data_IF_169242200180
#
_entry.id   IF_169242200180
#
_cell.length_a   1.000
_cell.length_b   1.000
_cell.length_c   1.000
_cell.angle_alpha   90.00
_cell.angle_beta   90.00
_cell.angle_gamma   90.00
#
_symmetry.space_group_name_H-M   'P 1'
#
loop_
_entity.id
_entity.type
_entity.pdbx_description
1 polymer ?
#
# COMPACT_ATOMS: atom_id res chain seq x y z
N UNK A 1 -2.51 11.42 29.01
CA UNK A 1 -3.14 11.16 27.04
C UNK A 1 -2.67 11.75 26.50
N UNK A 2 -3.21 13.04 26.99
CA UNK A 2 -3.88 14.38 26.12
C UNK A 2 -2.85 15.36 25.66
N UNK A 3 -1.17 14.95 26.41
CA UNK A 3 -0.17 16.09 26.40
C UNK A 3 1.04 15.41 25.04
N UNK A 4 0.69 14.11 24.54
CA UNK A 4 1.21 14.09 23.49
C UNK A 4 0.82 14.54 21.93
N UNK A 5 -0.34 14.53 21.75
CA UNK A 5 -1.21 14.75 20.90
C UNK A 5 -0.92 16.46 20.07
N UNK A 6 -0.47 17.24 21.08
CA UNK A 6 -0.39 18.52 20.83
C UNK A 6 1.44 18.54 20.70
N UNK A 7 2.15 18.50 20.60
CA UNK A 7 3.47 18.31 20.24
C UNK A 7 3.56 17.95 18.33
N UNK A 8 2.67 16.96 17.95
CA UNK A 8 2.96 16.93 16.69
C UNK A 8 1.89 17.77 15.32
N UNK A 9 1.00 18.30 16.56
CA UNK A 9 -0.12 19.52 15.62
C UNK A 9 1.54 21.13 15.42
N UNK A 10 2.09 20.92 16.40
CA UNK A 10 2.86 22.12 16.09
C UNK A 10 4.41 22.15 15.80
N UNK A 11 4.19 20.90 14.70
CA UNK A 11 5.49 21.38 13.84
C UNK A 11 5.62 21.87 12.79
N UNK A 12 7.12 22.70 12.48
CA UNK A 12 6.65 23.73 11.30
C UNK A 12 6.31 22.91 10.07
N UNK A 13 5.73 23.89 8.99
CA UNK A 13 4.58 22.97 8.00
C UNK A 13 5.93 22.40 7.36
N UNK A 14 6.97 22.58 7.25
CA UNK A 14 7.73 22.03 6.01
C UNK A 14 8.22 20.31 7.01
N UNK A 15 8.21 20.19 7.58
CA UNK A 15 8.13 18.90 8.43
C UNK A 15 6.60 18.44 7.68
N UNK A 16 5.65 18.91 8.19
CA UNK A 16 4.36 17.96 7.63
C UNK A 16 4.10 17.69 6.44
N UNK A 17 4.69 18.46 5.31
CA UNK A 17 4.64 18.44 3.86
C UNK A 17 5.68 17.35 3.62
N UNK A 18 6.78 17.32 4.27
CA UNK A 18 7.54 15.94 3.83
C UNK A 18 7.16 14.82 4.92
N UNK A 19 6.66 14.66 5.74
CA UNK A 19 6.10 13.06 6.46
C UNK A 19 4.75 13.02 4.87
N UNK A 20 3.79 13.89 4.83
CA UNK A 20 2.57 13.55 4.18
C UNK A 20 2.90 13.48 2.26
N UNK A 21 4.16 13.69 1.98
CA UNK A 21 5.01 13.32 1.27
C UNK A 21 5.52 11.97 0.70
N UNK A 22 6.08 11.62 1.67
CA UNK A 22 6.63 10.75 2.06
C UNK A 22 5.84 9.21 2.33
N UNK A 23 4.92 9.45 3.29
CA UNK A 23 3.94 8.68 3.25
C UNK A 23 2.43 8.62 1.88
N UNK A 24 2.46 9.41 1.27
CA UNK A 24 1.72 9.55 -0.17
C UNK A 24 2.70 8.96 -1.28
N UNK A 25 3.89 8.85 -0.92
CA UNK A 25 4.69 7.79 -1.97
C UNK A 25 4.92 6.77 -1.37
N UNK A 26 4.74 6.09 -0.36
CA UNK A 26 4.27 5.05 0.22
C UNK A 26 2.92 4.50 -0.31
N UNK A 27 1.88 5.15 -0.29
CA UNK A 27 0.94 4.53 -0.48
C UNK A 27 0.60 4.68 -2.14
N UNK A 28 1.62 5.07 -2.92
CA UNK A 28 1.38 5.23 -3.81
C UNK A 28 1.90 3.91 -4.38
N UNK A 29 3.03 3.44 -3.99
CA UNK A 29 3.53 2.10 -4.61
C UNK A 29 2.56 0.87 -4.47
N UNK A 30 1.53 1.24 -3.57
CA UNK A 30 0.87 0.34 -3.51
C UNK A 30 -0.05 -0.41 -4.64
N UNK A 31 -1.05 0.69 -5.22
CA UNK A 31 -1.55 0.51 -6.32
C UNK A 31 -1.01 0.60 -7.93
N UNK A 32 0.67 1.30 -7.90
CA UNK A 32 1.61 1.15 -8.96
C UNK A 32 1.65 -0.42 -8.86
N UNK A 33 2.31 -1.27 -7.75
CA UNK A 33 2.42 -2.60 -8.04
C UNK A 33 1.66 -3.84 -8.24
N UNK A 34 0.67 -3.37 -8.16
CA UNK A 34 -0.49 -3.95 -8.51
C UNK A 34 -1.09 -4.07 -10.25
N UNK A 35 -0.90 -2.48 -10.38
CA UNK A 35 -1.54 -2.26 -12.27
C UNK A 35 -0.33 -3.11 -12.72
N UNK A 36 0.73 -2.57 -12.12
CA UNK A 36 2.13 -3.20 -13.16
C UNK A 36 1.73 -4.72 -13.79
N UNK A 37 0.96 -5.33 -13.22
CA UNK A 37 0.99 -6.68 -13.75
C UNK A 37 -0.39 -6.88 -14.89
N UNK A 38 -1.12 -5.88 -14.64
CA UNK A 38 -2.32 -5.86 -15.63
C UNK A 38 -1.96 -5.72 -17.19
N UNK A 39 -0.83 -5.41 -17.85
CA UNK A 39 -0.49 -5.62 -19.29
C UNK A 39 0.24 -6.70 -19.59
N UNK A 40 1.64 -7.29 -18.30
CA UNK A 40 2.45 -8.60 -18.67
C UNK A 40 1.00 -9.86 -18.05
N UNK A 41 -0.53 -9.51 -17.67
CA UNK A 41 -1.28 -10.88 -17.67
C UNK A 41 -0.96 -11.84 -18.96
N UNK A 42 -1.46 -11.02 -19.87
CA UNK A 42 -1.13 -11.48 -21.61
C UNK A 42 0.27 -13.05 -21.51
N UNK A 43 1.62 -11.67 -21.20
CA UNK A 43 2.55 -12.87 -21.53
C UNK A 43 2.90 -13.88 -20.27
N UNK A 44 1.88 -13.20 -19.12
CA UNK A 44 2.28 -14.52 -17.66
C UNK A 44 1.20 -15.75 -18.20
N UNK A 45 0.35 -15.45 -18.58
CA UNK A 45 -0.65 -16.53 -19.58
C UNK A 45 0.00 -17.43 -20.60
N UNK A 46 0.92 -17.26 -21.33
CA UNK A 46 1.41 -17.87 -22.42
C UNK A 46 2.48 -18.23 -21.50
N UNK A 47 3.71 -17.62 -20.74
CA UNK A 47 4.85 -18.64 -19.85
C UNK A 47 4.71 -19.22 -19.23
N UNK A 48 3.59 -19.14 -18.57
CA UNK A 48 2.98 -20.71 -17.24
C UNK A 48 2.29 -21.69 -17.78
N UNK A 49 1.35 -21.34 -19.18
CA UNK A 49 0.67 -22.01 -19.87
C UNK A 49 -0.25 -22.05 -19.20
N UNK A 50 -1.12 -20.99 -18.79
CA UNK A 50 -2.48 -21.06 -17.64
C UNK A 50 -3.49 -20.15 -18.43
N UNK A 51 -4.54 -20.35 -18.46
CA UNK A 51 -5.44 -19.23 -19.02
C UNK A 51 -5.61 -17.82 -18.51
N UNK A 52 -6.12 -16.87 -19.22
CA UNK A 52 -5.78 -15.19 -18.92
C UNK A 52 -6.81 -15.16 -17.74
N UNK A 53 -7.78 -16.16 -17.65
CA UNK A 53 -8.99 -15.70 -17.17
C UNK A 53 -8.71 -16.37 -15.37
N UNK A 54 -7.27 -17.32 -15.12
CA UNK A 54 -7.16 -17.75 -14.16
C UNK A 54 -5.52 -16.86 -13.71
N UNK A 55 -5.61 -16.35 -14.97
CA UNK A 55 -3.69 -15.30 -14.47
C UNK A 55 -4.83 -13.93 -13.48
N UNK A 56 -5.82 -13.81 -13.68
CA UNK A 56 -6.41 -12.38 -13.25
C UNK A 56 -6.82 -12.95 -11.55
N UNK A 57 -7.05 -14.10 -11.45
CA UNK A 57 -7.18 -14.43 -9.96
C UNK A 57 -6.25 -13.79 -9.51
N UNK A 58 -4.98 -13.71 -9.79
CA UNK A 58 -3.66 -13.09 -9.06
C UNK A 58 -3.94 -11.51 -8.20
N UNK A 59 -4.05 -11.07 -9.25
CA UNK A 59 -4.41 -9.73 -9.30
C UNK A 59 -5.77 -9.52 -8.15
N UNK A 60 -6.84 -10.31 -8.26
CA UNK A 60 -8.42 -9.86 -7.23
C UNK A 60 -7.60 -10.74 -6.21
N UNK A 61 -6.94 -11.27 -5.91
CA UNK A 61 -6.17 -12.27 -4.14
C UNK A 61 -5.54 -11.09 -3.81
N UNK A 62 -4.92 -10.48 -4.39
CA UNK A 62 -3.92 -9.25 -3.84
C UNK A 62 -4.99 -7.68 -3.65
N UNK A 63 -5.71 -7.65 -4.43
CA UNK A 63 -6.89 -6.71 -3.79
C UNK A 63 -7.69 -6.86 -2.43
N UNK A 64 -7.95 -8.58 -2.48
CA UNK A 64 -9.01 -8.17 -1.45
C UNK A 64 -8.61 -8.66 -0.23
N UNK A 65 -6.73 -9.41 -0.51
CA UNK A 65 -6.46 -9.01 0.84
C UNK A 65 -5.70 -7.34 1.19
N UNK A 66 -5.51 -6.91 0.67
CA UNK A 66 -5.21 -5.16 0.59
C UNK A 66 -6.44 -5.20 1.16
N UNK A 67 -8.04 -4.78 0.94
CA UNK A 67 -9.30 -4.61 1.73
C UNK A 67 -9.19 -5.18 2.60
N UNK A 68 -8.53 -6.04 3.08
CA UNK A 68 -8.98 -7.15 4.74
C UNK A 68 -8.28 -6.84 5.69
N UNK A 69 -6.49 -6.50 4.91
CA UNK A 69 -5.40 -6.15 5.63
C UNK A 69 -5.57 -4.73 6.70
N UNK A 70 -6.83 -3.83 6.19
CA UNK A 70 -6.68 -3.02 7.59
C UNK A 70 -7.40 -2.95 8.81
N UNK A 71 -8.19 -3.95 9.18
CA UNK A 71 -9.01 -4.47 9.88
C UNK A 71 -7.62 -5.45 10.89
N UNK A 72 -6.81 -5.93 10.59
CA UNK A 72 -5.90 -6.57 11.18
C UNK A 72 -4.67 -5.14 11.74
N UNK A 73 -4.22 -4.42 10.63
CA UNK A 73 -3.09 -3.36 10.77
C UNK A 73 -3.58 -2.54 11.49
N UNK A 74 -5.03 -1.61 11.73
CA UNK A 74 -5.58 -0.55 12.52
C UNK A 74 -5.07 -0.75 14.19
N UNK A 75 -5.81 -1.90 14.95
CA UNK A 75 -5.36 -2.42 16.45
C UNK A 75 -4.34 -2.21 16.58
N UNK A 76 -3.54 -3.34 15.96
CA UNK A 76 -2.02 -3.52 15.60
C UNK A 76 -1.34 -1.60 16.20
N UNK A 77 -1.63 -1.05 15.26
CA UNK A 77 -0.77 0.33 15.02
C UNK A 77 -1.37 1.61 16.54
N UNK A 78 -2.10 0.94 17.10
CA UNK A 78 -2.96 1.11 18.29
C UNK A 78 -2.42 0.75 19.39
N UNK A 79 -2.21 -0.47 19.47
CA UNK A 79 -1.11 -1.09 20.67
C UNK A 79 0.21 -1.06 20.60
N UNK A 80 0.89 -1.16 19.56
CA UNK A 80 2.21 -1.04 18.95
C UNK A 80 3.08 0.12 19.10
N UNK A 81 2.34 1.27 18.49
CA UNK A 81 2.66 2.47 17.72
C UNK A 81 2.93 2.15 15.60
N UNK A 82 3.10 3.38 15.47
CA UNK A 82 3.07 3.73 14.13
C UNK A 82 4.19 2.87 13.33
N UNK A 83 5.66 3.12 13.97
CA UNK A 83 6.84 3.15 13.22
C UNK A 83 7.16 1.42 13.20
N UNK A 84 6.52 0.72 14.42
CA UNK A 84 7.08 -0.97 14.08
C UNK A 84 6.55 -1.65 13.25
N UNK A 85 4.99 -0.89 13.15
CA UNK A 85 3.78 -1.62 12.10
C UNK A 85 4.60 -1.04 10.36
N UNK A 86 4.83 -0.10 10.52
CA UNK A 86 4.92 0.19 9.28
C UNK A 86 6.11 0.14 8.75
N UNK A 87 7.34 -0.47 9.15
CA UNK A 87 8.08 -1.41 8.95
C UNK A 87 8.12 -3.06 8.35
N UNK A 88 7.31 -3.57 9.27
CA UNK A 88 6.73 -4.60 9.33
C UNK A 88 6.17 -4.91 8.20
N UNK A 89 5.06 -3.90 7.72
CA UNK A 89 4.37 -3.66 6.83
C UNK A 89 5.20 -4.14 4.99
N UNK A 90 6.37 -2.89 5.43
CA UNK A 90 6.68 -2.63 4.26
C UNK A 90 7.89 -4.00 3.88
N UNK A 91 8.08 -4.38 5.10
CA UNK A 91 9.36 -6.10 4.85
C UNK A 91 8.44 -7.18 4.19
N UNK A 92 7.01 -7.32 4.58
CA UNK A 92 6.02 -8.25 3.87
C UNK A 92 5.58 -7.80 2.44
N UNK A 93 5.74 -6.44 2.07
CA UNK A 93 5.77 -6.07 1.10
C UNK A 93 6.84 -6.49 0.09
N UNK A 94 7.86 -6.16 0.58
CA UNK A 94 9.30 -6.25 -0.10
C UNK A 94 9.21 -8.45 -0.49
N UNK A 95 9.17 -8.62 0.55
CA UNK A 95 9.30 -10.32 0.60
C UNK A 95 8.17 -10.76 -0.89
N UNK A 96 7.08 -10.24 -0.67
CA UNK A 96 5.96 -10.62 -1.17
C UNK A 96 6.43 -10.20 -2.73
N UNK A 97 6.84 -9.34 -2.79
CA UNK A 97 7.32 -8.71 -4.34
C UNK A 97 7.86 -9.57 -4.87
N UNK A 98 9.50 -10.03 -3.87
CA UNK A 98 11.01 -10.75 -4.30
C UNK A 98 10.30 -11.97 -4.64
N UNK A 99 9.38 -12.62 -3.88
CA UNK A 99 9.20 -13.97 -3.88
C UNK A 99 7.68 -13.97 -5.27
N UNK A 100 7.07 -12.90 -5.36
CA UNK A 100 6.05 -12.80 -7.11
C UNK A 100 7.38 -12.92 -8.20
N UNK A 101 8.47 -12.10 -8.32
CA UNK A 101 9.76 -11.99 -9.03
C UNK A 101 10.51 -13.46 -9.31
N UNK A 102 10.50 -14.08 -8.03
CA UNK A 102 11.50 -15.66 -8.26
C UNK A 102 10.14 -16.89 -8.43
N UNK A 103 8.92 -16.62 -8.51
CA UNK A 103 7.81 -18.06 -8.32
C UNK A 103 8.30 -18.88 -9.62
N UNK A 104 8.46 -20.27 -9.77
CA UNK A 104 8.05 -20.77 -10.72
C UNK A 104 6.60 -21.21 -11.20
N UNK A 105 5.78 -21.21 -9.63
CA UNK A 105 4.70 -22.24 -10.12
C UNK A 105 3.57 -21.08 -9.83
N UNK A 106 2.45 -21.37 -10.78
CA UNK A 106 1.01 -20.35 -10.69
C UNK A 106 0.63 -19.91 -9.13
N UNK A 107 0.81 -21.41 -8.30
CA UNK A 107 0.15 -21.58 -7.09
C UNK A 107 0.82 -20.55 -5.80
N UNK A 108 2.70 -20.83 -6.07
CA UNK A 108 3.35 -19.65 -5.06
C UNK A 108 3.32 -18.03 -5.84
N UNK A 109 2.91 -18.14 -6.90
CA UNK A 109 2.72 -16.20 -7.27
C UNK A 109 1.54 -15.92 -6.84
N UNK A 110 0.08 -16.49 -6.74
CA UNK A 110 -0.66 -16.43 -6.17
C UNK A 110 -1.02 -16.08 -4.66
N UNK A 111 0.64 -16.90 -3.55
CA UNK A 111 0.54 -17.10 -2.42
C UNK A 111 1.34 -15.60 -2.06
N UNK A 112 2.36 -15.52 -2.66
CA UNK A 112 3.51 -14.26 -2.59
C UNK A 112 2.61 -12.89 -3.28
N UNK A 113 1.87 -13.22 -4.12
CA UNK A 113 0.76 -11.69 -4.37
C UNK A 113 0.03 -11.14 -3.06
N UNK A 114 -0.45 -12.82 -2.45
CA UNK A 114 -1.18 -12.11 -1.37
C UNK A 114 -0.43 -11.89 -0.13
N UNK A 115 0.27 -12.12 -0.04
CA UNK A 115 1.79 -11.73 1.12
C UNK A 115 1.48 -10.16 1.05
N UNK A 116 2.31 -9.47 -0.50
CA UNK A 116 2.34 -8.38 -1.10
C UNK A 116 0.81 -7.50 -0.79
N UNK A 117 0.12 -7.76 -1.15
CA UNK A 117 -1.53 -7.16 -0.53
C UNK A 117 -1.87 -6.56 0.65
N UNK A 118 -1.30 -7.66 1.51
CA UNK A 118 -1.64 -7.62 3.11
C UNK A 118 -0.61 -6.37 3.18
N UNK A 119 1.02 -6.79 3.19
CA UNK A 119 1.83 -5.52 3.12
C UNK A 119 0.87 -4.25 3.10
N UNK A 120 0.55 -4.03 1.55
CA UNK A 120 0.37 -3.05 1.54
C UNK A 120 -1.22 -2.12 1.66
N UNK A 121 -2.31 -3.23 2.18
CA UNK A 121 -3.81 -2.69 3.11
C UNK A 121 -2.71 -2.17 4.54
N UNK A 122 -1.70 -2.88 5.21
CA UNK A 122 -1.30 -2.21 5.98
C UNK A 122 -0.51 -0.33 6.02
N UNK A 123 0.30 -0.12 4.89
CA UNK A 123 0.91 0.91 4.71
C UNK A 123 0.01 2.11 4.54
N UNK A 124 -1.20 1.82 3.51
CA UNK A 124 -2.09 2.47 3.56
C UNK A 124 -3.05 2.93 4.94
N UNK A 125 -3.38 1.91 5.32
CA UNK A 125 -4.12 2.15 7.15
C UNK A 125 -3.15 2.79 7.65
N UNK A 126 -2.03 2.80 7.84
CA UNK A 126 -1.26 3.81 8.57
C UNK A 126 -0.70 4.80 8.08
N UNK A 127 -0.65 5.14 6.49
CA UNK A 127 -0.64 6.34 6.11
C UNK A 127 -1.73 7.19 6.43
N UNK A 128 -2.94 6.60 6.07
CA UNK A 128 -4.34 7.43 6.18
C UNK A 128 -4.66 7.85 7.62
N UNK A 129 -3.88 7.32 8.53
CA UNK A 129 -3.92 7.63 10.57
C UNK A 129 -3.05 8.14 10.42
N UNK A 130 -2.06 8.65 9.96
CA UNK A 130 -0.90 9.38 10.30
C UNK A 130 -1.27 10.41 9.55
N UNK A 131 -1.86 10.79 8.22
CA UNK A 131 -2.73 12.24 7.79
C UNK A 131 -3.71 12.29 8.93
N UNK A 132 -4.35 12.05 9.20
CA UNK A 132 -5.11 12.46 10.33
C UNK A 132 -5.11 13.02 11.70
N UNK A 133 -3.85 12.60 11.69
CA UNK A 133 -3.43 13.07 13.02
C UNK A 133 -2.05 13.89 13.24
N UNK A 134 -2.12 14.59 12.27
CA UNK A 134 -0.74 15.18 12.20
C UNK A 134 -1.52 17.09 11.37
N UNK A 135 -2.89 16.53 10.93
CA UNK A 135 -3.50 18.09 10.60
C UNK A 135 -4.56 18.34 11.39
N UNK A 136 -4.87 19.30 11.49
CA UNK A 136 -5.98 20.58 12.19
C UNK A 136 -7.60 19.63 11.09
N UNK A 137 -8.38 19.56 12.15
CA UNK A 137 -9.78 19.35 11.63
C UNK A 137 -10.28 20.45 10.13
N UNK A 138 -9.81 21.06 10.15
CA UNK A 138 -9.82 22.50 9.27
C UNK A 138 -9.67 21.89 7.77
N UNK A 139 -8.11 21.57 8.16
CA UNK A 139 -7.14 21.27 7.04
C UNK A 139 -7.26 19.74 6.64
N UNK A 140 -7.55 18.91 7.21
CA UNK A 140 -7.48 17.53 7.06
C UNK A 140 -8.32 16.87 5.84
N UNK A 141 -9.33 17.79 5.18
CA UNK A 141 -10.02 17.46 4.03
C UNK A 141 -8.95 17.79 2.71
N UNK A 142 -8.25 18.95 2.86
CA UNK A 142 -7.43 19.21 1.24
C UNK A 142 -6.56 18.62 1.30
N UNK A 143 -5.90 17.91 3.10
CA UNK A 143 -3.97 17.26 2.99
C UNK A 143 -4.39 15.69 2.69
N UNK A 144 -5.77 15.10 2.92
CA UNK A 144 -6.49 13.66 2.73
C UNK A 144 -6.54 13.60 1.07
N UNK A 145 -7.24 14.78 0.65
CA UNK A 145 -7.11 14.85 -0.73
C UNK A 145 -5.97 14.22 -1.41
N UNK A 146 -4.71 15.57 -1.04
CA UNK A 146 -3.40 15.20 -1.87
C UNK A 146 -3.06 14.13 -1.65
N UNK A 147 -3.09 13.48 -0.64
CA UNK A 147 -3.04 11.98 -0.49
C UNK A 147 -3.65 10.78 -1.24
N UNK A 148 -4.86 11.60 -1.40
CA UNK A 148 -5.63 10.33 -2.51
C UNK A 148 -4.78 10.24 -4.03
N UNK A 149 -4.79 11.24 -4.13
CA UNK A 149 -4.24 11.61 -5.44
C UNK A 149 -3.14 10.71 -6.09
N UNK A 150 -1.64 10.93 -4.73
CA UNK A 150 -0.79 10.26 -4.70
C UNK A 150 -0.86 8.56 -5.10
N UNK A 151 -1.98 8.02 -4.51
CA UNK A 151 -3.02 6.73 -3.98
C UNK A 151 -3.54 6.08 -5.64
N UNK A 152 -4.02 7.90 -6.33
CA UNK A 152 -5.29 7.39 -7.57
C UNK A 152 -3.72 7.36 -8.93
N UNK A 153 -2.89 8.26 -8.68
CA UNK A 153 -1.70 8.35 -9.73
C UNK A 153 -1.21 7.07 -9.63
N UNK A 154 -0.75 6.51 -8.49
CA UNK A 154 -0.11 5.02 -8.62
C UNK A 154 -0.46 3.92 -10.02
N UNK A 155 -1.52 3.53 -9.71
CA UNK A 155 -2.58 2.97 -10.92
C UNK A 155 -2.43 3.65 -12.14
N UNK A 156 -2.61 4.87 -12.54
CA UNK A 156 -2.40 5.46 -13.66
C UNK A 156 -1.16 5.66 -14.13
N UNK A 157 -0.16 5.61 -13.52
CA UNK A 157 1.26 5.81 -14.00
C UNK A 157 1.86 4.34 -14.23
N UNK A 158 1.23 3.61 -13.62
CA UNK A 158 1.51 1.99 -13.62
C UNK A 158 1.42 1.79 -14.98
N UNK A 159 0.24 2.17 -15.71
CA UNK A 159 -0.69 1.77 -17.04
C UNK A 159 0.39 2.78 -18.04
N UNK A 160 0.47 3.32 -17.55
CA UNK A 160 1.32 4.34 -19.05
C UNK A 160 3.08 3.81 -18.55
N UNK A 161 3.18 3.13 -18.26
CA UNK A 161 4.86 2.44 -18.02
C UNK A 161 4.94 1.00 -18.98
N UNK A 162 3.65 1.47 -20.25
CA UNK A 162 3.97 0.00 -21.24
C UNK A 162 5.47 0.12 -21.96
#
# INVERSE_FOLDING_TARGET
MRSHINCKQNWPAWQKWAVLIQVGFMAFLGPYNSALINPSLVLLSEGIGVDSKTAAYTTTTAIILSGVSPFIWTPLTNCYGRRPITLCAIVLTILGGVGSGVSPDFNALVGTRALCGFGFGGMMSVGTACVSDMFFLHERGAKTGVYSIFVTNGAHVAALSK
#
